data_IF_914209143846
#
_entry.id   IF_914209143846
#
_cell.length_a   1.000
_cell.length_b   1.000
_cell.length_c   1.000
_cell.angle_alpha   90.00
_cell.angle_beta   90.00
_cell.angle_gamma   90.00
#
_symmetry.space_group_name_H-M   'P 1'
#
loop_
_entity.id
_entity.type
_entity.pdbx_description
1 polymer ?
#
# COMPACT_ATOMS: atom_id res chain seq x y z
N UNK A 1 -7.95 -3.59 4.13
CA UNK A 1 -7.83 -2.55 3.26
C UNK A 1 -9.06 -2.78 2.07
N UNK A 2 -9.51 -3.58 1.73
CA UNK A 2 -11.13 -3.72 0.76
C UNK A 2 -12.08 -2.83 1.13
N UNK A 3 -12.23 -3.36 2.67
CA UNK A 3 -13.36 -2.04 3.40
C UNK A 3 -12.92 -0.75 3.49
N UNK A 4 -11.60 -0.61 3.71
CA UNK A 4 -11.13 0.90 3.80
C UNK A 4 -10.74 1.83 2.46
N UNK A 5 -11.12 1.04 0.90
CA UNK A 5 -10.50 1.33 -0.11
C UNK A 5 -11.90 1.92 -0.85
N UNK A 6 -13.50 0.89 -0.02
CA UNK A 6 -14.53 1.59 -0.72
C UNK A 6 -14.68 0.02 -1.70
N UNK A 7 -14.00 -1.22 -1.93
CA UNK A 7 -14.29 -1.77 -2.86
C UNK A 7 -15.54 -3.02 -2.27
N UNK A 8 -15.21 -3.27 -0.79
CA UNK A 8 -16.16 -4.15 -0.19
C UNK A 8 -16.62 -2.86 1.20
N UNK A 9 -18.21 -3.38 1.27
CA UNK A 9 -19.18 -2.64 2.00
C UNK A 9 -19.33 -2.71 3.14
N UNK A 10 -19.17 -2.61 4.61
CA UNK A 10 -18.70 -3.05 5.62
C UNK A 10 -20.24 -3.71 6.12
N UNK A 11 -20.12 -4.88 6.22
CA UNK A 11 -21.82 -5.30 7.02
C UNK A 11 -22.30 -4.47 8.15
N UNK A 12 -21.76 -4.15 9.17
CA UNK A 12 -22.03 -3.21 10.01
C UNK A 12 -20.73 -1.92 10.16
N UNK A 13 -20.90 -1.13 10.98
CA UNK A 13 -20.15 -0.36 10.99
C UNK A 13 -20.14 1.06 10.17
N UNK A 14 -19.52 2.21 10.35
CA UNK A 14 -19.32 2.89 9.41
C UNK A 14 -17.97 3.24 9.08
N UNK A 15 -17.11 3.99 8.23
CA UNK A 15 -16.26 4.62 7.89
C UNK A 15 -16.09 5.91 7.67
N UNK A 16 -15.34 6.71 8.66
CA UNK A 16 -14.99 8.26 8.82
C UNK A 16 -13.76 8.89 8.18
N UNK A 17 -13.65 9.77 7.53
CA UNK A 17 -12.44 10.59 7.04
C UNK A 17 -12.58 11.52 7.59
N UNK A 18 -11.65 12.55 8.62
CA UNK A 18 -11.62 13.53 9.03
C UNK A 18 -13.37 13.62 9.91
N UNK A 19 -13.52 13.03 10.71
CA UNK A 19 -15.13 13.27 10.95
C UNK A 19 -16.10 12.90 10.29
N UNK A 20 -16.68 13.42 9.02
CA UNK A 20 -17.27 12.72 8.00
C UNK A 20 -17.59 11.67 7.87
N UNK A 21 -18.50 11.00 7.72
CA UNK A 21 -18.88 10.09 6.74
C UNK A 21 -18.24 9.18 5.67
N UNK A 22 -17.68 9.04 4.99
CA UNK A 22 -17.07 8.20 4.04
C UNK A 22 -18.12 7.55 3.17
N UNK A 23 -18.84 8.34 1.73
CA UNK A 23 -19.40 7.97 0.51
C UNK A 23 -18.38 7.64 -0.25
N UNK A 24 -18.27 6.07 -0.74
CA UNK A 24 -17.20 5.82 -1.41
C UNK A 24 -17.86 5.78 -3.31
N UNK A 25 -19.09 6.29 -3.36
CA UNK A 25 -19.57 6.44 -4.52
C UNK A 25 -19.11 7.99 -5.19
N UNK A 26 -18.73 8.70 -4.11
CA UNK A 26 -17.96 9.59 -4.50
C UNK A 26 -16.78 9.67 -5.14
N UNK A 27 -16.62 10.08 -6.18
CA UNK A 27 -15.43 10.15 -6.66
C UNK A 27 -14.24 11.17 -6.04
N UNK A 28 -14.44 12.31 -5.91
CA UNK A 28 -13.31 12.99 -4.94
C UNK A 28 -13.07 12.31 -3.84
N UNK A 29 -13.61 11.27 -2.66
CA UNK A 29 -13.23 10.34 -1.73
C UNK A 29 -12.60 9.12 -2.30
N UNK A 30 -12.70 8.75 -3.40
CA UNK A 30 -11.92 7.96 -4.10
C UNK A 30 -10.20 9.05 -4.79
N UNK A 31 -10.67 9.85 -4.85
CA UNK A 31 -9.17 10.62 -5.42
C UNK A 31 -8.37 10.72 -4.40
N UNK A 32 -8.78 10.86 -3.15
CA UNK A 32 -7.86 10.87 -2.08
C UNK A 32 -7.11 9.65 -1.59
N UNK A 33 -7.56 8.62 -2.06
CA UNK A 33 -6.83 7.10 -1.98
C UNK A 33 -6.22 6.61 -2.74
N UNK A 34 -4.79 6.18 -2.87
CA UNK A 34 -3.82 5.71 -3.37
C UNK A 34 -3.82 4.14 -2.91
N UNK A 35 -3.79 3.49 -3.70
CA UNK A 35 -4.28 2.12 -3.44
C UNK A 35 -3.33 1.08 -4.54
N UNK A 36 -2.72 0.17 -3.00
CA UNK A 36 -1.84 -0.91 -4.14
C UNK A 36 -2.60 -2.52 -3.45
N UNK A 37 -2.67 -3.22 -4.05
CA UNK A 37 -3.34 -4.70 -3.74
C UNK A 37 -2.85 -5.49 -4.27
N UNK A 38 -3.12 -6.78 -3.75
CA UNK A 38 -2.23 -8.11 -4.93
C UNK A 38 -2.81 -7.88 -6.47
N UNK A 39 -3.49 -7.59 -6.72
CA UNK A 39 -4.02 -7.39 -8.56
C UNK A 39 -3.38 -5.77 -8.41
N UNK A 40 -2.52 -5.79 -9.65
CA UNK A 40 -2.11 -4.51 -10.33
C UNK A 40 -2.83 -3.56 -10.83
N UNK A 41 -3.77 -3.94 -11.06
CA UNK A 41 -4.87 -3.21 -12.56
C UNK A 41 -4.69 -2.60 -13.42
N UNK A 42 -3.22 -2.97 -13.52
CA UNK A 42 -2.81 -2.52 -14.73
C UNK A 42 -3.17 -3.29 -16.54
N UNK A 43 -3.78 -2.30 -17.56
CA UNK A 43 -3.54 -2.68 -18.48
C UNK A 43 -2.20 -3.51 -19.37
N UNK A 44 -1.96 -4.42 -19.56
CA UNK A 44 -1.71 -5.71 -20.01
C UNK A 44 -0.90 -5.21 -21.51
N UNK A 45 -1.92 -4.33 -22.28
CA UNK A 45 -1.76 -3.66 -23.75
C UNK A 45 -1.08 -2.98 -23.87
N UNK A 46 -1.20 -1.67 -22.78
CA UNK A 46 -0.57 -0.52 -23.07
C UNK A 46 0.84 -0.24 -21.58
N UNK A 47 1.57 0.31 -22.99
CA UNK A 47 3.11 0.68 -21.85
C UNK A 47 2.90 1.41 -20.31
N UNK A 48 4.00 1.25 -20.03
CA UNK A 48 3.83 2.12 -18.52
C UNK A 48 3.61 3.42 -18.71
N UNK A 49 3.70 3.95 -19.61
CA UNK A 49 3.38 5.14 -19.73
C UNK A 49 2.43 5.66 -20.46
N UNK A 50 1.39 4.94 -21.04
CA UNK A 50 -0.11 5.05 -21.28
C UNK A 50 -0.93 4.32 -20.34
N UNK A 51 -0.49 3.48 -19.82
CA UNK A 51 -0.91 3.61 -18.16
C UNK A 51 -1.35 4.39 -17.48
N UNK A 52 -0.17 4.65 -17.37
CA UNK A 52 -0.20 6.26 -16.08
C UNK A 52 -1.16 7.74 -16.44
N UNK A 53 -1.16 7.56 -18.38
CA UNK A 53 -1.68 8.88 -19.00
C UNK A 53 -3.33 8.46 -18.75
N UNK A 54 -3.93 6.99 -18.82
CA UNK A 54 -5.31 6.66 -18.55
C UNK A 54 -5.89 6.66 -17.13
N UNK A 55 -4.71 6.36 -16.60
CA UNK A 55 -5.33 6.76 -14.98
C UNK A 55 -5.23 8.05 -14.42
N UNK A 56 -4.35 8.78 -15.11
CA UNK A 56 -4.23 10.29 -15.09
C UNK A 56 -5.74 11.29 -15.81
N UNK A 57 -6.35 10.84 -16.48
CA UNK A 57 -7.60 10.86 -17.26
C UNK A 57 -8.63 10.58 -16.22
N UNK A 58 -8.42 8.77 -16.09
CA UNK A 58 -9.82 8.48 -14.87
C UNK A 58 -9.96 9.22 -13.92
N UNK A 59 -8.69 9.94 -13.14
CA UNK A 59 -8.50 10.62 -11.98
C UNK A 59 -9.18 12.15 -12.33
N UNK A 60 -8.74 12.71 -13.94
CA UNK A 60 -9.16 14.03 -13.61
C UNK A 60 -8.35 14.76 -13.51
N UNK A 61 -6.75 14.18 -13.35
CA UNK A 61 -5.69 15.11 -13.20
C UNK A 61 -5.51 16.21 -14.07
N UNK A 62 -4.51 16.70 -14.13
CA UNK A 62 -3.56 18.28 -14.75
C UNK A 62 -1.98 17.71 -15.11
N UNK A 63 -1.95 16.55 -15.28
CA UNK A 63 -0.33 15.82 -15.11
C UNK A 63 -0.51 15.45 -16.55
N UNK A 64 1.05 16.46 -17.06
CA UNK A 64 1.33 16.58 -17.95
C UNK A 64 2.19 15.29 -18.43
N UNK A 65 2.22 14.93 -19.59
CA UNK A 65 3.43 13.81 -20.01
C UNK A 65 5.14 13.82 -19.37
N UNK A 66 5.72 15.11 -19.01
CA UNK A 66 7.03 15.19 -18.31
C UNK A 66 6.90 14.72 -17.05
N UNK A 67 5.34 15.30 -16.29
CA UNK A 67 5.34 15.04 -14.67
C UNK A 67 5.05 13.14 -14.74
N UNK A 68 4.14 12.60 -15.63
CA UNK A 68 3.99 11.22 -15.87
C UNK A 68 5.32 10.48 -15.58
N UNK A 69 6.71 10.97 -17.20
CA UNK A 69 7.72 10.55 -17.18
C UNK A 69 8.64 10.95 -15.97
N UNK A 70 8.60 11.59 -14.83
CA UNK A 70 8.91 12.17 -13.96
C UNK A 70 8.74 11.36 -12.93
N UNK A 71 7.45 10.51 -13.01
CA UNK A 71 7.04 9.47 -11.81
C UNK A 71 7.23 8.17 -12.05
N UNK A 72 7.65 8.14 -13.71
CA UNK A 72 8.61 6.79 -14.06
C UNK A 72 9.72 6.50 -13.52
N UNK A 73 10.63 7.68 -13.12
CA UNK A 73 11.78 7.57 -12.91
C UNK A 73 12.31 7.73 -11.34
N UNK A 74 10.90 8.27 -10.88
CA UNK A 74 11.13 7.86 -8.84
C UNK A 74 11.00 6.55 -8.76
N UNK A 75 9.99 5.72 -9.40
CA UNK A 75 9.91 4.43 -9.06
C UNK A 75 10.96 3.29 -9.57
N UNK A 76 11.75 3.93 -10.66
CA UNK A 76 12.97 3.72 -11.35
C UNK A 76 12.60 2.50 -13.03
N UNK A 77 11.50 2.96 -13.23
CA UNK A 77 11.35 2.83 -14.80
C UNK A 77 11.73 3.65 -15.85
N UNK A 78 12.00 4.96 -15.60
CA UNK A 78 12.58 6.13 -16.46
C UNK A 78 13.36 5.48 -17.26
N UNK A 79 14.02 4.14 -17.46
CA UNK A 79 15.20 3.64 -18.54
C UNK A 79 14.33 2.69 -19.65
N UNK A 80 13.09 2.45 -19.10
CA UNK A 80 12.42 1.29 -19.62
C UNK A 80 12.01 1.75 -21.27
N UNK A 81 12.32 1.18 -22.21
CA UNK A 81 11.38 0.95 -23.71
C UNK A 81 10.16 0.84 -23.74
N UNK A 82 9.51 1.65 -24.76
CA UNK A 82 7.90 1.81 -24.58
C UNK A 82 7.28 0.21 -25.27
N UNK A 83 7.48 -0.54 -24.07
CA UNK A 83 6.79 -2.26 -24.38
C UNK A 83 5.75 -2.01 -23.48
N UNK A 84 5.09 -3.00 -24.45
CA UNK A 84 3.30 -3.20 -23.70
C UNK A 84 3.69 -3.81 -22.33
N UNK A 85 2.92 -3.55 -20.54
CA UNK A 85 3.49 -3.92 -19.61
C UNK A 85 3.19 -5.17 -19.32
N UNK A 86 2.80 -6.23 -20.53
CA UNK A 86 2.68 -7.72 -20.14
C UNK A 86 4.29 -8.30 -20.51
N UNK A 87 4.83 -7.31 -20.84
CA UNK A 87 6.48 -8.01 -21.00
C UNK A 87 7.06 -7.77 -19.78
N UNK A 88 6.19 -6.42 -18.73
CA UNK A 88 7.45 -6.73 -17.44
C UNK A 88 7.50 -7.53 -17.04
N UNK A 89 8.70 -7.93 -15.82
CA UNK A 89 8.82 -8.53 -14.89
C UNK A 89 8.07 -7.68 -13.90
N UNK A 90 7.36 -9.15 -12.71
CA UNK A 90 7.13 -8.68 -11.61
C UNK A 90 7.29 -7.52 -11.12
N UNK A 91 8.54 -6.95 -10.67
CA UNK A 91 8.92 -6.36 -10.02
C UNK A 91 8.65 -4.95 -10.95
N UNK A 92 9.11 -4.95 -12.48
CA UNK A 92 8.49 -3.79 -13.32
C UNK A 92 7.13 -3.45 -13.15
N UNK A 93 6.09 -4.53 -12.91
CA UNK A 93 4.67 -4.22 -12.76
C UNK A 93 4.38 -3.95 -11.57
N UNK A 94 5.01 -4.06 -10.19
CA UNK A 94 4.89 -3.76 -9.15
C UNK A 94 5.50 -2.53 -8.95
N UNK A 95 6.53 -1.83 -9.48
CA UNK A 95 7.08 -0.35 -9.61
C UNK A 95 5.47 0.35 -9.99
N UNK A 96 5.47 0.02 -11.20
CA UNK A 96 4.06 0.97 -12.01
C UNK A 96 2.96 0.92 -10.91
N UNK A 97 2.83 0.32 -10.57
CA UNK A 97 1.53 0.31 -9.76
C UNK A 97 1.33 1.35 -8.30
N UNK A 98 3.08 1.17 -8.19
CA UNK A 98 3.36 2.48 -6.92
C UNK A 98 3.12 3.31 -7.88
N UNK A 99 3.82 4.18 -8.81
CA UNK A 99 3.39 5.29 -9.56
C UNK A 99 2.03 5.24 -10.09
N UNK A 100 1.35 4.53 -10.37
CA UNK A 100 -0.24 4.83 -10.28
C UNK A 100 -0.52 5.16 -9.35
N UNK A 101 -0.42 4.54 -7.93
CA UNK A 101 -1.35 4.71 -6.52
C UNK A 101 -0.38 6.08 -6.14
N UNK A 102 0.58 6.73 -6.53
CA UNK A 102 1.14 7.97 -6.04
C UNK A 102 0.56 9.54 -7.00
N UNK A 103 -0.17 8.74 -8.46
CA UNK A 103 -0.43 9.68 -9.48
C UNK A 103 -1.29 10.79 -9.14
N UNK A 104 -2.12 10.54 -8.11
CA UNK A 104 -3.38 11.73 -8.14
C UNK A 104 -2.59 12.27 -6.65
N UNK A 105 -1.66 12.38 -5.87
CA UNK A 105 -1.11 12.96 -4.80
C UNK A 105 -1.91 12.44 -3.42
N UNK A 106 -2.40 11.31 -3.39
CA UNK A 106 -3.73 10.87 -2.49
C UNK A 106 -3.13 11.10 -0.94
N UNK A 107 -4.10 11.50 -0.42
CA UNK A 107 -3.85 12.34 1.23
C UNK A 107 -3.70 10.72 2.13
N UNK A 108 -4.37 9.82 1.65
CA UNK A 108 -4.35 8.20 2.32
C UNK A 108 -3.87 7.17 1.40
N UNK A 109 -2.97 6.50 1.72
CA UNK A 109 -2.01 5.24 1.01
C UNK A 109 -2.47 3.93 1.52
N UNK A 110 -3.35 3.04 1.27
CA UNK A 110 -3.26 2.04 1.14
C UNK A 110 -2.91 0.62 0.42
N UNK A 111 -2.06 -0.09 1.15
CA UNK A 111 -0.63 -0.42 0.51
C UNK A 111 -0.84 -1.88 0.94
N UNK A 112 -0.99 -3.18 0.20
CA UNK A 112 -1.56 -4.62 0.29
C UNK A 112 -0.42 -5.32 0.02
N UNK A 113 0.63 -5.68 0.95
CA UNK A 113 1.85 -6.41 -0.02
C UNK A 113 2.53 -5.55 -0.46
N UNK A 114 3.02 -4.16 -0.33
CA UNK A 114 3.46 -3.46 -1.28
C UNK A 114 5.11 -4.03 -1.88
N UNK A 115 5.87 -4.77 -0.75
CA UNK A 115 7.60 -5.47 -1.11
C UNK A 115 7.41 -6.32 -2.41
N UNK A 116 5.98 -7.15 -2.34
CA UNK A 116 6.22 -8.42 -3.25
C UNK A 116 6.41 -8.23 -4.35
N UNK A 117 7.44 -9.03 -4.92
CA UNK A 117 8.08 -8.95 -6.11
C UNK A 117 8.91 -8.00 -6.77
N UNK A 118 9.73 -7.09 -5.38
CA UNK A 118 10.84 -6.33 -5.26
C UNK A 118 11.78 -6.83 -4.86
N UNK A 119 12.54 -6.59 -5.55
CA UNK A 119 13.79 -6.93 -5.36
C UNK A 119 14.98 -5.98 -4.21
N UNK A 120 16.01 -5.82 -3.72
CA UNK A 120 16.47 -5.15 -2.26
C UNK A 120 16.17 -4.04 -3.10
N UNK A 121 17.07 -3.30 -4.12
CA UNK A 121 17.06 -2.20 -4.86
C UNK A 121 15.22 -1.51 -4.74
N UNK A 122 14.81 -2.17 -5.00
CA UNK A 122 13.35 -1.99 -5.13
C UNK A 122 12.12 -1.12 -3.64
N UNK A 123 12.84 -2.60 -2.99
CA UNK A 123 12.34 -2.19 -1.78
C UNK A 123 12.87 -0.78 -0.88
N UNK A 124 13.96 -0.71 -1.02
CA UNK A 124 15.01 0.84 -0.53
C UNK A 124 14.15 1.78 -1.33
N UNK A 125 13.80 1.84 -2.47
CA UNK A 125 13.34 2.56 -3.38
C UNK A 125 11.58 3.10 -3.04
N UNK A 126 11.20 2.23 -2.43
CA UNK A 126 9.53 2.21 -1.74
C UNK A 126 9.87 2.85 -0.30
N UNK A 127 10.71 2.26 0.10
CA UNK A 127 10.79 3.04 1.68
C UNK A 127 11.09 4.46 1.44
N UNK A 128 11.74 4.19 0.17
CA UNK A 128 12.12 6.50 0.60
C UNK A 128 11.13 7.13 0.04
N UNK A 129 10.21 6.58 -0.77
CA UNK A 129 9.11 6.82 -1.60
C UNK A 129 8.00 6.90 -0.14
N UNK A 130 7.92 6.27 0.88
CA UNK A 130 6.88 6.20 2.17
C UNK A 130 7.26 7.00 2.84
N UNK A 131 9.05 7.58 3.16
CA UNK A 131 9.45 8.45 4.26
C UNK A 131 8.81 9.59 3.82
N UNK A 132 8.83 10.21 1.92
CA UNK A 132 8.99 10.94 1.59
C UNK A 132 7.06 11.12 1.77
N UNK A 133 5.95 10.59 1.78
CA UNK A 133 4.76 10.56 1.46
C UNK A 133 4.23 11.03 3.03
N UNK A 134 5.08 10.22 4.00
CA UNK A 134 4.75 10.47 5.28
C UNK A 134 5.53 12.15 5.94
N UNK A 135 6.52 12.40 5.42
CA UNK A 135 6.97 13.84 5.41
C UNK A 135 5.76 15.04 5.30
N UNK A 136 5.38 14.74 4.36
CA UNK A 136 4.10 15.20 3.65
C UNK A 136 2.78 15.26 4.41
N UNK A 137 3.14 14.74 5.95
CA UNK A 137 1.70 14.39 6.62
C UNK A 137 0.81 13.26 6.10
N UNK A 138 0.63 12.70 5.06
CA UNK A 138 -0.24 11.35 4.60
C UNK A 138 0.29 10.69 5.07
N UNK A 139 -1.50 10.15 5.39
CA UNK A 139 -2.05 8.37 6.19
C UNK A 139 -1.81 7.49 5.69
N UNK A 140 -0.80 7.12 5.42
CA UNK A 140 0.03 4.88 5.27
C UNK A 140 -0.49 4.44 6.27
N UNK A 141 -1.17 3.10 5.37
CA UNK A 141 -1.81 1.58 5.53
C UNK A 141 -1.19 1.18 4.96
N UNK A 142 -0.05 0.05 5.96
CA UNK A 142 0.73 -0.64 5.11
C UNK A 142 0.29 -2.24 5.97
N UNK A 143 -0.31 -3.23 5.02
CA UNK A 143 -0.90 -4.85 5.23
C UNK A 143 0.94 -5.48 4.84
N UNK A 144 1.92 -6.14 5.62
CA UNK A 144 2.59 -7.05 5.58
C UNK A 144 3.19 -8.01 6.26
N UNK A 145 3.97 -9.00 5.60
CA UNK A 145 5.25 -9.85 6.57
C UNK A 145 6.49 -9.83 6.47
N UNK A 146 7.05 -8.32 5.70
CA UNK A 146 8.19 -8.02 5.66
C UNK A 146 8.59 -6.85 6.44
N UNK A 147 8.92 -7.55 8.00
CA UNK A 147 9.31 -6.62 9.34
C UNK A 147 10.15 -5.50 9.12
N UNK A 148 11.40 -6.20 8.16
CA UNK A 148 12.39 -6.01 8.18
C UNK A 148 12.31 -4.35 7.52
N UNK A 149 11.91 -4.10 6.74
CA UNK A 149 11.31 -2.98 5.55
C UNK A 149 10.70 -2.08 6.02
N UNK A 150 9.35 -2.65 6.57
CA UNK A 150 8.27 -1.77 7.26
C UNK A 150 9.21 -0.51 8.89
N UNK A 151 9.81 -1.45 9.12
CA UNK A 151 10.41 -0.97 10.38
C UNK A 151 10.96 0.76 10.63
N UNK A 152 11.55 1.03 9.12
CA UNK A 152 12.36 2.10 9.06
C UNK A 152 11.25 2.92 8.76
N UNK A 153 9.49 2.78 8.57
CA UNK A 153 8.71 3.54 7.66
C UNK A 153 7.82 3.86 8.64
N UNK A 154 7.15 2.84 9.21
CA UNK A 154 6.15 2.83 9.91
C UNK A 154 6.27 3.70 11.33
N UNK A 155 5.54 4.11 12.04
CA UNK A 155 5.29 5.15 13.41
C UNK A 155 4.43 4.30 14.37
N UNK A 156 3.97 2.96 14.00
CA UNK A 156 3.15 2.24 14.65
C UNK A 156 2.93 0.96 14.20
N UNK A 157 2.52 -0.50 14.88
CA UNK A 157 2.34 -1.16 14.26
C UNK A 157 1.12 -1.99 14.72
N UNK A 158 0.27 -2.57 14.50
CA UNK A 158 -0.87 -3.09 14.94
C UNK A 158 -1.08 -4.61 14.33
N UNK A 159 -1.28 -4.98 15.42
CA UNK A 159 -1.15 -6.87 15.10
C UNK A 159 -2.72 -7.19 15.13
N UNK A 160 -2.96 -7.87 14.02
CA UNK A 160 -4.44 -8.09 13.49
C UNK A 160 -4.37 -9.45 13.90
N UNK A 161 -5.51 -10.20 14.31
CA UNK A 161 -5.73 -11.50 14.80
C UNK A 161 -7.31 -11.63 15.05
N UNK A 162 -7.48 -12.46 13.98
CA UNK A 162 -8.75 -13.22 13.79
C UNK A 162 -10.31 -12.31 13.73
N UNK A 163 -9.97 -11.39 12.61
CA UNK A 163 -10.40 -9.59 12.36
C UNK A 163 -10.05 -8.76 13.55
N UNK A 164 -9.55 -8.74 14.81
CA UNK A 164 -9.62 -7.85 15.31
C UNK A 164 -8.02 -7.36 15.88
N UNK A 165 -8.08 -6.19 15.96
CA UNK A 165 -6.63 -5.77 16.73
C UNK A 165 -6.37 -6.33 17.92
N UNK A 166 -4.97 -7.09 17.88
CA UNK A 166 -4.94 -7.83 18.84
C UNK A 166 -4.04 -6.61 20.03
N UNK A 167 -3.09 -6.20 19.18
CA UNK A 167 -1.85 -5.42 19.91
C UNK A 167 -1.49 -4.15 19.05
N UNK A 168 -1.41 -2.79 19.92
CA UNK A 168 -1.01 -1.83 18.66
C UNK A 168 0.38 -1.15 19.76
N UNK A 169 1.34 -0.90 19.31
CA UNK A 169 2.86 -1.19 19.32
C UNK A 169 3.15 0.39 18.74
N UNK A 170 3.47 1.42 19.58
CA UNK A 170 4.24 1.97 19.02
C UNK A 170 5.86 1.96 18.62
N UNK A 171 6.51 2.51 17.36
CA UNK A 171 7.38 1.86 16.47
C UNK A 171 9.12 2.72 17.51
N UNK A 172 8.49 3.49 18.51
CA UNK A 172 9.87 4.13 19.04
C UNK A 172 10.66 2.94 19.98
N UNK A 173 11.99 3.03 19.91
CA UNK A 173 12.73 2.06 20.76
C UNK A 173 12.21 0.60 20.51
N UNK A 174 11.57 0.25 19.62
CA UNK A 174 11.09 -1.16 19.03
C UNK A 174 12.61 -2.05 18.68
N UNK A 175 13.21 -3.00 19.00
CA UNK A 175 13.66 -3.94 17.74
C UNK A 175 13.05 -4.79 17.24
N UNK A 176 13.56 -5.42 15.84
CA UNK A 176 12.86 -6.12 14.95
C UNK A 176 12.84 -7.76 15.95
N UNK A 177 13.32 -7.68 16.57
CA UNK A 177 13.34 -9.37 17.61
C UNK A 177 12.35 -9.17 18.60
N UNK A 178 11.98 -7.62 19.23
CA UNK A 178 10.76 -7.45 20.17
C UNK A 178 9.48 -7.73 19.15
N UNK A 179 9.73 -7.30 17.86
CA UNK A 179 8.11 -6.65 17.20
C UNK A 179 7.98 -8.35 16.65
N UNK A 180 8.97 -9.12 16.26
CA UNK A 180 8.74 -10.94 15.59
C UNK A 180 8.39 -11.44 17.18
N UNK A 181 8.63 -11.08 18.24
CA UNK A 181 8.03 -11.83 19.67
C UNK A 181 6.61 -11.48 19.82
N UNK A 182 6.56 -10.08 19.73
CA UNK A 182 5.21 -9.97 20.08
C UNK A 182 4.17 -10.40 19.17
N UNK A 183 4.53 -10.23 17.55
CA UNK A 183 3.80 -10.77 16.73
C UNK A 183 3.57 -12.57 16.90
N UNK A 184 4.66 -13.59 17.57
CA UNK A 184 4.61 -14.92 17.72
C UNK A 184 3.78 -14.84 18.97
N UNK A 185 4.15 -14.30 19.99
CA UNK A 185 3.08 -14.49 21.15
C UNK A 185 1.54 -13.93 20.79
N UNK A 186 1.24 -13.26 20.07
CA UNK A 186 -0.28 -13.06 19.76
C UNK A 186 -0.77 -14.25 18.81
N UNK A 187 -0.23 -14.56 18.18
CA UNK A 187 -0.44 -15.61 17.05
C UNK A 187 -0.52 -17.29 18.03
N UNK A 188 0.78 -17.32 18.72
CA UNK A 188 0.69 -19.01 19.16
C UNK A 188 0.10 -18.70 20.50
N UNK A 189 0.18 -18.09 21.47
CA UNK A 189 -0.07 -18.32 22.62
C UNK A 189 -1.97 -18.47 22.86
N UNK A 190 -2.65 -18.14 21.71
CA UNK A 190 -4.12 -18.62 20.97
C UNK A 190 -4.31 -20.18 20.85
N UNK A 191 -3.15 -20.63 20.02
CA UNK A 191 -3.05 -21.93 19.76
C UNK A 191 -2.86 -22.64 21.06
N UNK A 192 -2.31 -22.59 21.70
CA UNK A 192 -2.52 -23.30 23.18
C UNK A 192 -3.92 -23.97 23.92
N UNK A 193 -4.74 -22.24 23.66
CA UNK A 193 -5.75 -21.88 24.75
C UNK A 193 -7.34 -22.99 23.92
N UNK A 194 -6.83 -23.62 22.71
CA UNK A 194 -7.95 -24.19 21.86
C UNK A 194 -7.55 -25.62 21.61
N UNK A 195 -6.25 -26.05 21.99
CA UNK A 195 -6.09 -27.69 22.33
C UNK A 195 -5.96 -27.95 23.69
N UNK A 196 -6.28 -26.92 24.78
CA UNK A 196 -6.75 -27.16 26.63
C UNK A 196 -8.28 -26.81 26.06
N UNK A 197 -8.87 -26.54 25.17
CA UNK A 197 -10.64 -26.52 25.56
C UNK A 197 -11.06 -27.96 24.27
N UNK A 198 -10.64 -28.22 23.57
CA UNK A 198 -11.13 -29.24 23.01
C UNK A 198 -10.87 -31.13 23.37
N UNK A 199 -9.95 -30.96 24.88
CA UNK A 199 -9.78 -32.18 25.22
C UNK A 199 -10.64 -32.10 26.38
#
# INVERSE_FOLDING_TARGET
IRLLSGLLKPTAGEITIDDALVDFSEAEVRRKIGLILHQTFLYEQLTGLENLQLYARLYGTRLTESDLKQLMVRVGLGKVRPVPVRSYSRGMKQRLTIARALLNEPQILLLDEPYTGLDQQGSTMLNQLLIEERDKQRIILITTHELSFIRQVASRFDILHRGKIAESIPNADLSLDELQERYNTVVNNRVKIQTEAAA
#
